data_IF_329842612338
#
_entry.id   IF_329842612338
#
_cell.length_a   1.000
_cell.length_b   1.000
_cell.length_c   1.000
_cell.angle_alpha   90.00
_cell.angle_beta   90.00
_cell.angle_gamma   90.00
#
_symmetry.space_group_name_H-M   'P 1'
#
loop_
_entity.id
_entity.type
_entity.pdbx_description
1 polymer ?
#
# COMPACT_ATOMS: atom_id res chain seq x y z
N UNK A 1 13.83 -24.80 17.78
CA UNK A 1 13.95 -23.16 17.33
C UNK A 1 13.62 -22.73 15.93
N UNK A 2 13.11 -23.87 15.44
CA UNK A 2 12.67 -23.03 13.59
C UNK A 2 11.20 -23.14 13.27
N UNK A 3 10.34 -23.81 14.39
CA UNK A 3 8.88 -24.04 14.42
C UNK A 3 8.53 -22.37 14.71
N UNK A 4 9.00 -21.89 15.64
CA UNK A 4 8.60 -20.47 16.60
C UNK A 4 9.08 -19.14 15.63
N UNK A 5 9.96 -19.47 14.82
CA UNK A 5 10.56 -18.71 13.80
C UNK A 5 9.39 -18.52 12.40
N UNK A 6 9.21 -19.78 12.06
CA UNK A 6 8.13 -20.14 10.86
C UNK A 6 6.86 -19.13 10.62
N UNK A 7 6.12 -19.40 12.29
CA UNK A 7 5.10 -19.08 12.80
C UNK A 7 5.00 -17.35 12.75
N UNK A 8 6.23 -16.61 13.24
CA UNK A 8 6.46 -15.30 13.48
C UNK A 8 6.39 -14.91 12.05
N UNK A 9 7.01 -15.82 11.12
CA UNK A 9 7.41 -15.17 9.65
C UNK A 9 6.16 -15.34 8.88
N UNK A 10 5.34 -15.76 9.43
CA UNK A 10 4.03 -16.08 8.70
C UNK A 10 3.06 -15.01 9.23
N UNK A 11 2.52 -14.85 10.74
CA UNK A 11 1.87 -13.54 11.06
C UNK A 11 2.15 -12.38 10.51
N UNK A 12 3.31 -12.19 10.56
CA UNK A 12 4.04 -10.43 9.38
C UNK A 12 3.62 -10.73 8.34
N UNK A 13 3.66 -12.15 7.70
CA UNK A 13 3.19 -11.80 6.19
C UNK A 13 2.02 -11.70 5.85
N UNK A 14 1.29 -12.02 7.02
CA UNK A 14 -0.40 -11.82 6.90
C UNK A 14 -0.94 -10.72 7.12
N UNK A 15 0.11 -10.20 8.24
CA UNK A 15 -0.35 -8.60 8.74
C UNK A 15 0.42 -7.40 7.37
N UNK A 16 1.47 -7.95 6.40
CA UNK A 16 1.38 -7.26 5.18
C UNK A 16 -0.01 -7.25 4.29
N UNK A 17 0.17 -8.41 4.11
CA UNK A 17 -1.33 -8.49 2.93
C UNK A 17 -2.37 -8.12 3.35
N UNK A 18 -3.11 -8.14 4.37
CA UNK A 18 -3.78 -7.06 5.23
C UNK A 18 -3.85 -5.83 4.90
N UNK A 19 -2.52 -5.26 4.75
CA UNK A 19 -2.42 -3.57 4.70
C UNK A 19 -2.28 -3.45 3.49
N UNK A 20 -1.84 -3.99 2.47
CA UNK A 20 -1.58 -4.30 1.20
C UNK A 20 -3.48 -4.08 0.41
N UNK A 21 -4.24 -5.00 1.18
CA UNK A 21 -5.39 -4.94 0.70
C UNK A 21 -6.32 -3.61 1.09
N UNK A 22 -5.79 -3.10 2.56
CA UNK A 22 -6.59 -2.16 3.39
C UNK A 22 -5.63 -0.70 2.54
N UNK A 23 -4.64 -0.63 1.76
CA UNK A 23 -4.15 0.17 0.63
C UNK A 23 -4.97 0.04 -0.47
N UNK A 24 -5.63 -0.89 -0.63
CA UNK A 24 -6.40 -0.63 -1.58
C UNK A 24 -7.79 -0.01 -1.66
N UNK A 25 -7.87 -0.25 -0.78
CA UNK A 25 -9.79 -0.03 0.07
C UNK A 25 -9.79 1.61 0.39
N UNK A 26 -8.15 2.18 0.91
CA UNK A 26 -7.96 3.43 0.73
C UNK A 26 -8.12 4.15 -0.24
N UNK A 27 -7.30 3.58 -1.53
CA UNK A 27 -7.00 4.32 -2.81
C UNK A 27 -8.99 4.42 -3.38
N UNK A 28 -9.31 3.23 -3.20
CA UNK A 28 -10.99 3.34 -3.62
C UNK A 28 -11.63 3.95 -2.77
N UNK A 29 -11.46 4.27 -1.85
CA UNK A 29 -12.31 4.99 -1.29
C UNK A 29 -12.40 6.36 -1.79
N UNK A 30 -10.22 6.80 -1.73
CA UNK A 30 -10.27 7.94 -1.96
C UNK A 30 -10.75 8.73 -3.18
N UNK A 31 -10.60 7.68 -4.40
CA UNK A 31 -10.73 8.10 -5.28
C UNK A 31 -12.64 8.66 -5.53
N UNK A 32 -13.67 7.38 -5.22
CA UNK A 32 -14.75 7.60 -4.97
C UNK A 32 -15.60 9.21 -4.24
N UNK A 33 -14.67 9.45 -3.23
CA UNK A 33 -14.77 11.20 -2.67
C UNK A 33 -14.42 12.19 -3.55
N UNK A 34 -13.09 11.63 -4.53
CA UNK A 34 -12.66 12.40 -5.74
C UNK A 34 -14.26 12.88 -6.60
N UNK A 35 -14.77 12.08 -6.88
CA UNK A 35 -15.40 11.86 -7.96
C UNK A 35 -17.15 12.24 -7.43
N UNK A 36 -16.83 12.41 -6.34
CA UNK A 36 -18.16 12.69 -5.98
C UNK A 36 -18.40 14.07 -5.60
N UNK A 37 -17.05 14.54 -4.78
CA UNK A 37 -16.93 15.98 -4.61
C UNK A 37 -17.26 16.81 -6.02
N UNK A 38 -16.35 16.05 -6.61
CA UNK A 38 -16.21 17.09 -8.23
C UNK A 38 -17.84 17.37 -9.18
N UNK A 39 -18.65 16.23 -8.52
CA UNK A 39 -19.96 16.57 -8.81
C UNK A 39 -19.93 15.65 -10.23
N UNK A 40 -19.19 14.84 -11.17
CA UNK A 40 -19.49 14.46 -12.48
C UNK A 40 -18.16 14.01 -12.58
N UNK A 41 -18.38 12.73 -13.22
CA UNK A 41 -16.62 11.80 -13.73
C UNK A 41 -15.82 12.88 -14.61
N UNK A 42 -14.46 13.14 -13.93
CA UNK A 42 -14.25 14.33 -14.77
C UNK A 42 -13.06 13.63 -15.97
N UNK A 43 -13.12 15.01 -17.19
CA UNK A 43 -12.55 13.98 -18.03
C UNK A 43 -10.91 13.82 -18.02
N UNK A 44 -10.53 12.70 -17.33
CA UNK A 44 -9.25 12.09 -17.01
C UNK A 44 -8.47 11.95 -18.42
N UNK A 45 -7.35 12.09 -18.66
CA UNK A 45 -6.72 11.54 -19.88
C UNK A 45 -6.40 10.12 -19.67
N UNK A 46 -6.50 9.18 -20.54
CA UNK A 46 -5.99 7.64 -20.66
C UNK A 46 -5.05 7.57 -19.83
N UNK A 47 -3.88 8.49 -19.59
CA UNK A 47 -2.48 8.28 -18.60
C UNK A 47 -2.96 7.93 -17.14
N UNK A 48 -3.89 9.39 -16.75
CA UNK A 48 -4.47 9.20 -15.49
C UNK A 48 -5.44 8.05 -15.03
N UNK A 49 -6.54 7.61 -16.03
CA UNK A 49 -7.09 6.21 -15.75
C UNK A 49 -6.12 5.06 -15.49
N UNK A 50 -4.85 4.55 -16.35
CA UNK A 50 -4.45 3.38 -16.31
C UNK A 50 -3.37 4.14 -14.86
N UNK A 51 -2.86 4.81 -14.57
CA UNK A 51 -2.40 5.26 -13.18
C UNK A 51 -3.76 4.94 -11.64
N UNK A 52 -3.97 4.94 -11.83
CA UNK A 52 -5.60 5.03 -11.13
C UNK A 52 -5.31 3.24 -10.84
N UNK A 53 -5.61 2.54 -12.04
CA UNK A 53 -5.82 1.51 -12.46
C UNK A 53 -4.85 0.51 -11.66
N UNK A 54 -3.46 1.19 -11.65
CA UNK A 54 -1.91 0.48 -11.65
C UNK A 54 -2.19 0.92 -10.28
N UNK A 55 -2.29 1.51 -9.06
CA UNK A 55 -2.72 2.24 -8.13
C UNK A 55 -3.75 1.06 -7.32
N UNK A 56 -4.04 0.56 -8.16
CA UNK A 56 -5.64 -0.73 -7.41
C UNK A 56 -5.36 -2.18 -7.84
N UNK A 57 -4.40 -2.51 -8.71
CA UNK A 57 -4.14 -3.88 -9.31
C UNK A 57 -2.92 -3.84 -8.76
N UNK A 58 -2.18 -2.99 -8.54
CA UNK A 58 -0.52 -3.45 -8.08
C UNK A 58 -0.88 -3.88 -6.09
N UNK A 59 -1.24 -3.10 -5.76
CA UNK A 59 -1.44 -3.37 -3.89
C UNK A 59 -2.10 -5.09 -3.85
N UNK A 60 -3.25 -5.08 -4.89
CA UNK A 60 -4.19 -6.04 -4.82
C UNK A 60 -2.86 -7.80 -5.04
N UNK A 61 -2.51 -7.41 -6.65
CA UNK A 61 -1.26 -8.10 -6.42
C UNK A 61 -0.02 -8.37 -5.37
N UNK A 62 0.32 -7.50 -4.95
CA UNK A 62 1.30 -7.29 -3.66
C UNK A 62 0.63 -8.38 -2.10
N UNK A 63 -0.74 -8.18 -2.14
CA UNK A 63 -1.41 -9.09 -1.19
C UNK A 63 -1.18 -10.55 -1.67
N UNK A 64 -1.27 -10.81 -2.49
CA UNK A 64 -1.75 -12.11 -3.12
C UNK A 64 0.13 -12.67 -3.10
N UNK A 65 0.66 -11.96 -3.52
CA UNK A 65 2.32 -12.04 -3.97
C UNK A 65 3.12 -12.36 -2.12
N UNK A 66 2.97 -11.38 -1.60
CA UNK A 66 3.28 -11.38 -0.28
C UNK A 66 3.20 -12.74 0.64
N UNK A 67 1.49 -13.56 0.21
CA UNK A 67 1.44 -14.90 0.96
C UNK A 67 1.89 -16.04 -0.04
N UNK A 68 1.81 -15.89 -1.48
CA UNK A 68 2.36 -17.28 -2.45
C UNK A 68 4.05 -17.16 -2.45
N UNK A 69 4.73 -16.10 -2.80
CA UNK A 69 6.15 -16.41 -2.80
C UNK A 69 6.90 -16.43 -1.07
N UNK A 70 8.45 -17.28 -1.63
CA UNK A 70 8.97 -17.62 -0.50
C UNK A 70 9.75 -16.21 -0.18
N UNK A 71 10.37 -16.45 1.23
CA UNK A 71 10.02 -15.10 2.65
C UNK A 71 11.25 -14.26 1.51
N UNK A 72 12.27 -14.28 1.39
CA UNK A 72 13.53 -13.60 0.61
C UNK A 72 13.01 -12.83 -0.44
N UNK A 73 12.14 -13.50 -1.03
CA UNK A 73 11.43 -12.80 -2.71
C UNK A 73 10.58 -11.71 -2.17
N UNK A 74 9.42 -12.57 -1.33
CA UNK A 74 8.52 -11.30 -1.14
C UNK A 74 9.00 -10.54 -0.02
N UNK A 75 9.93 -11.02 0.54
CA UNK A 75 10.69 -9.45 1.57
C UNK A 75 10.99 -8.41 0.31
N UNK A 76 11.79 -8.75 -0.23
CA UNK A 76 12.67 -7.70 -1.49
C UNK A 76 11.37 -7.24 -1.82
N UNK A 77 10.17 -7.90 -2.69
CA UNK A 77 9.39 -7.04 -3.45
C UNK A 77 8.60 -6.16 -2.65
N UNK A 78 7.91 -6.78 -1.36
CA UNK A 78 7.93 -5.40 -0.18
C UNK A 78 8.49 -4.56 -0.14
N UNK A 79 9.50 -4.47 0.71
CA UNK A 79 10.42 -3.48 0.63
C UNK A 79 10.59 -2.26 -0.28
N UNK A 80 10.96 -2.94 -1.76
CA UNK A 80 10.75 -1.54 -2.89
C UNK A 80 9.64 -1.23 -3.19
N UNK A 81 8.35 -2.30 -3.39
CA UNK A 81 7.46 -1.71 -3.45
C UNK A 81 6.80 -0.65 -2.56
N UNK A 82 6.84 -0.75 -1.20
CA UNK A 82 6.44 -0.26 0.35
C UNK A 82 7.09 1.46 -0.07
N UNK A 83 8.58 1.20 -0.51
CA UNK A 83 9.15 2.40 -0.46
C UNK A 83 8.69 3.28 -1.46
N UNK A 84 8.34 2.72 -2.61
CA UNK A 84 8.39 3.60 -4.09
C UNK A 84 6.29 3.81 -4.16
N UNK A 85 5.96 3.87 -3.28
CA UNK A 85 4.61 4.13 -2.82
C UNK A 85 4.07 4.83 -1.54
N UNK A 86 5.24 4.57 -0.76
CA UNK A 86 5.30 5.66 0.64
C UNK A 86 5.60 7.16 -0.33
N UNK A 87 6.81 7.23 -1.23
CA UNK A 87 7.37 8.54 -1.90
C UNK A 87 6.07 8.84 -2.49
N UNK A 88 5.38 8.10 -3.28
CA UNK A 88 4.22 8.66 -3.98
C UNK A 88 3.19 9.39 -3.29
N UNK A 89 2.82 8.10 -2.27
CA UNK A 89 1.94 9.13 -1.37
C UNK A 89 2.23 10.41 -0.40
N UNK A 90 3.53 10.38 -0.17
CA UNK A 90 3.68 11.69 0.62
C UNK A 90 3.73 13.01 -0.29
N UNK A 91 4.09 12.75 -1.68
CA UNK A 91 3.71 13.70 -2.71
C UNK A 91 2.54 14.07 -2.76
N UNK A 92 1.67 12.73 -2.97
CA UNK A 92 0.44 12.91 -3.15
C UNK A 92 -0.33 13.72 -1.70
N UNK A 93 -0.14 13.20 -0.31
CA UNK A 93 -0.78 14.09 0.53
C UNK A 93 -0.58 15.43 0.42
N UNK A 94 0.75 15.94 -0.08
CA UNK A 94 1.31 16.95 0.02
C UNK A 94 0.14 18.09 -1.04
N UNK A 95 -0.16 17.23 -2.27
CA UNK A 95 -1.05 17.62 -3.20
C UNK A 95 -1.90 18.19 -2.63
N UNK A 96 -2.92 17.22 -1.43
CA UNK A 96 -4.00 17.57 -0.95
C UNK A 96 -3.92 17.94 0.26
N UNK A 97 -3.20 18.93 0.97
CA UNK A 97 -2.79 19.67 1.72
C UNK A 97 -4.00 21.16 1.92
N UNK A 98 -4.91 21.33 0.50
CA UNK A 98 -5.57 22.11 0.16
C UNK A 98 -7.26 21.93 0.26
N UNK A 99 -6.86 20.60 0.25
CA UNK A 99 -8.16 19.83 0.60
C UNK A 99 -8.49 19.51 2.02
N UNK A 100 -8.75 19.66 3.10
CA UNK A 100 -8.82 19.27 4.51
C UNK A 100 -9.82 18.06 4.66
N UNK A 101 -10.69 17.93 3.89
CA UNK A 101 -11.97 16.56 4.04
C UNK A 101 -11.02 15.58 3.34
N UNK A 102 -9.85 15.48 2.70
CA UNK A 102 -9.56 14.42 2.35
C UNK A 102 -8.02 13.90 2.82
N UNK A 103 -7.64 14.68 3.34
CA UNK A 103 -6.00 14.61 3.98
C UNK A 103 -6.78 13.37 5.28
N UNK A 104 -7.50 12.81 6.13
CA UNK A 104 -7.52 11.40 6.86
C UNK A 104 -7.30 10.58 5.79
N UNK A 105 -7.70 10.33 4.57
CA UNK A 105 -8.09 8.87 3.75
C UNK A 105 -6.35 9.20 2.64
N UNK A 106 -6.20 10.24 2.39
CA UNK A 106 -4.60 10.33 2.02
C UNK A 106 -3.75 9.95 2.86
N UNK A 107 -4.01 10.32 4.32
CA UNK A 107 -2.87 10.56 5.15
C UNK A 107 -2.78 9.07 5.87
N UNK A 108 -3.80 8.10 5.90
CA UNK A 108 -3.82 6.58 5.78
C UNK A 108 -2.96 5.80 5.36
N UNK A 109 -3.33 6.52 3.67
CA UNK A 109 -2.41 5.69 2.81
C UNK A 109 -0.79 5.51 2.86
N UNK A 110 -0.04 6.89 3.45
CA UNK A 110 1.10 7.05 3.82
C UNK A 110 1.69 6.28 5.21
N UNK A 111 0.47 6.13 6.21
CA UNK A 111 0.69 5.33 7.65
C UNK A 111 0.89 4.09 6.90
N UNK A 112 -0.25 3.60 6.34
CA UNK A 112 -0.29 2.19 5.90
C UNK A 112 0.85 1.48 5.04
N UNK A 113 0.98 2.32 4.50
CA UNK A 113 2.49 1.76 3.15
C UNK A 113 3.74 1.96 4.22
N UNK A 114 4.16 3.12 5.25
CA UNK A 114 4.83 3.18 6.15
C UNK A 114 5.24 2.03 6.88
N UNK A 115 3.73 1.25 7.42
CA UNK A 115 3.71 0.46 8.26
C UNK A 115 4.15 -0.97 7.40
N UNK A 116 3.85 -1.50 6.14
CA UNK A 116 4.16 -2.39 5.09
C UNK A 116 6.17 -2.36 5.35
N UNK A 117 6.22 -0.95 4.82
CA UNK A 117 7.88 -0.75 4.97
C UNK A 117 8.32 -1.18 6.58
N UNK A 118 7.97 -0.64 7.45
CA UNK A 118 8.61 -1.34 8.38
C UNK A 118 8.80 -2.82 8.95
N UNK A 119 7.65 -3.26 8.59
CA UNK A 119 7.57 -4.46 9.42
C UNK A 119 8.04 -5.44 7.85
N UNK A 120 8.49 -5.15 6.62
CA UNK A 120 9.50 -5.70 5.88
C UNK A 120 10.58 -5.80 6.29
N UNK A 121 11.15 -4.56 7.16
CA UNK A 121 12.35 -4.75 7.45
C UNK A 121 12.54 -4.69 8.82
N UNK A 122 11.46 -5.21 9.67
CA UNK A 122 11.53 -5.62 10.78
C UNK A 122 11.96 -7.51 10.88
N UNK A 123 11.48 -8.31 9.52
CA UNK A 123 12.04 -9.87 9.19
C UNK A 123 13.36 -9.36 8.83
N UNK A 124 14.34 -8.49 8.52
CA UNK A 124 15.56 -8.16 7.80
C UNK A 124 16.42 -8.25 9.29
N UNK A 125 15.74 -7.86 10.46
CA UNK A 125 16.69 -8.00 11.89
C UNK A 125 16.72 -9.13 12.75
N UNK A 126 15.69 -9.98 12.22
CA UNK A 126 15.40 -11.06 13.34
C UNK A 126 16.18 -12.33 12.57
N UNK A 127 16.91 -12.19 11.11
CA UNK A 127 17.41 -13.23 10.88
C UNK A 127 19.09 -13.40 10.52
N UNK A 128 19.30 -12.07 11.64
CA UNK A 128 21.15 -12.32 11.29
C UNK A 128 21.08 -12.61 12.68
#
# INVERSE_FOLDING_TARGET
MGIYVDILSESVRTKIAILWLSLTLAFLAHGQLHFFEKGGVPKETLGLLLFFDFCYIVPLLLAYLTLALREKACRTLNIVSSATFLVMNIYHLWAHLGEPAQIPIVGATVAIVGLILWHSLEISKTKR
#
